data_IF_976327117173
#
_entry.id   IF_976327117173
#
_cell.length_a   1.000
_cell.length_b   1.000
_cell.length_c   1.000
_cell.angle_alpha   90.00
_cell.angle_beta   90.00
_cell.angle_gamma   90.00
#
_symmetry.space_group_name_H-M   'P 1'
#
loop_
_entity.id
_entity.type
_entity.pdbx_description
1 polymer ?
#
# COMPACT_ATOMS: atom_id res chain seq x y z
N UNK A 1 -14.11 -20.11 -14.78
CA UNK A 1 -14.55 -18.98 -13.93
C UNK A 1 -13.78 -19.00 -12.49
N UNK A 2 -12.98 -17.27 -12.27
CA UNK A 2 -12.27 -17.45 -11.31
C UNK A 2 -13.08 -16.75 -10.15
N UNK A 3 -13.32 -17.22 -8.97
CA UNK A 3 -14.37 -17.37 -7.86
C UNK A 3 -13.62 -15.81 -7.48
N UNK A 4 -14.57 -14.46 -7.55
CA UNK A 4 -14.05 -13.47 -6.54
C UNK A 4 -14.10 -14.39 -5.15
N UNK A 5 -12.78 -14.27 -4.45
CA UNK A 5 -12.64 -13.92 -3.08
C UNK A 5 -12.03 -13.32 -2.35
N UNK A 6 -12.62 -12.78 -1.36
CA UNK A 6 -12.92 -11.66 -0.22
C UNK A 6 -11.29 -10.51 -0.69
N UNK A 7 -10.49 -12.01 -0.45
CA UNK A 7 -8.51 -11.14 -0.41
C UNK A 7 -8.39 -10.49 -2.10
N UNK A 8 -9.09 -11.29 -2.66
CA UNK A 8 -9.05 -10.32 -4.44
C UNK A 8 -9.76 -9.47 -4.94
N UNK A 9 -11.05 -9.26 -4.33
CA UNK A 9 -11.59 -7.83 -4.14
C UNK A 9 -10.81 -6.87 -3.59
N UNK A 10 -10.71 -7.34 -2.45
CA UNK A 10 -9.70 -6.30 -1.76
C UNK A 10 -8.44 -5.74 -1.80
N UNK A 11 -7.96 -6.46 -2.66
CA UNK A 11 -6.32 -6.20 -3.00
C UNK A 11 -6.41 -5.60 -4.47
N UNK A 12 -7.28 -5.44 -4.93
CA UNK A 12 -7.73 -4.54 -6.44
C UNK A 12 -8.55 -3.32 -6.06
N UNK A 13 -9.41 -2.87 -4.66
CA UNK A 13 -9.52 -1.78 -4.19
C UNK A 13 -8.36 -1.05 -3.03
N UNK A 14 -7.50 -1.95 -2.39
CA UNK A 14 -6.43 -1.46 -1.83
C UNK A 14 -5.56 -0.93 -2.81
N UNK A 15 -5.18 -1.39 -3.96
CA UNK A 15 -4.33 -0.45 -5.16
C UNK A 15 -4.96 0.41 -5.80
N UNK A 16 -6.14 0.55 -6.58
CA UNK A 16 -7.08 1.19 -7.10
C UNK A 16 -8.05 1.63 -6.78
N UNK A 17 -8.57 1.74 -5.93
CA UNK A 17 -10.11 2.15 -4.77
C UNK A 17 -10.72 3.12 -6.48
N UNK A 18 -10.22 4.43 -7.24
CA UNK A 18 -10.83 4.96 -7.94
C UNK A 18 -11.65 4.23 -9.20
N UNK A 19 -10.70 2.90 -9.18
CA UNK A 19 -11.64 1.90 -10.53
C UNK A 19 -12.61 1.01 -9.69
N UNK A 20 -12.25 0.24 -8.61
CA UNK A 20 -13.13 -0.99 -8.26
C UNK A 20 -14.11 -0.46 -6.79
N UNK A 21 -14.09 1.05 -6.22
CA UNK A 21 -14.40 1.61 -5.52
C UNK A 21 -15.61 2.69 -5.61
N UNK A 22 -15.82 3.05 -6.74
CA UNK A 22 -15.98 4.75 -7.58
C UNK A 22 -15.23 5.98 -7.29
N UNK A 23 -14.18 5.68 -6.75
CA UNK A 23 -13.40 6.79 -6.46
C UNK A 23 -12.46 6.14 -5.42
N UNK A 24 -11.28 7.46 -4.46
CA UNK A 24 -10.45 7.53 -3.65
C UNK A 24 -10.58 8.37 -2.27
N UNK A 25 -11.86 8.68 -2.20
CA UNK A 25 -12.39 9.33 -1.04
C UNK A 25 -12.76 8.06 0.09
N UNK A 26 -12.30 8.62 1.50
CA UNK A 26 -12.69 7.69 2.63
C UNK A 26 -14.23 7.94 2.42
N UNK A 27 -15.42 8.00 2.16
CA UNK A 27 -16.42 8.26 2.09
C UNK A 27 -16.95 7.06 0.89
N UNK A 28 -16.32 7.58 -0.26
CA UNK A 28 -16.32 6.44 -1.48
C UNK A 28 -16.60 4.40 -0.88
N UNK A 29 -14.92 4.60 -0.14
CA UNK A 29 -13.88 3.90 0.17
C UNK A 29 -15.16 2.80 1.35
N UNK A 30 -15.19 3.78 2.06
CA UNK A 30 -16.19 3.17 3.65
C UNK A 30 -17.56 2.38 2.78
N UNK A 31 -18.31 3.03 1.83
CA UNK A 31 -19.38 3.15 1.37
C UNK A 31 -19.23 1.57 0.45
N UNK A 32 -18.28 1.87 -0.13
CA UNK A 32 -17.54 0.44 -1.05
C UNK A 32 -18.40 -0.55 0.06
N UNK A 33 -17.20 -0.94 1.11
CA UNK A 33 -16.94 -1.73 2.25
C UNK A 33 -18.28 -2.03 2.85
N UNK A 34 -18.98 -1.27 2.94
CA UNK A 34 -20.43 -1.41 3.60
C UNK A 34 -20.90 -2.21 2.80
N UNK A 35 -20.85 -1.53 1.69
CA UNK A 35 -21.94 -2.37 0.58
C UNK A 35 -21.32 -3.85 0.26
N UNK A 36 -20.19 -4.28 -0.05
CA UNK A 36 -19.42 -5.65 0.27
C UNK A 36 -20.31 -5.97 1.31
N UNK A 37 -19.65 -5.84 2.55
CA UNK A 37 -20.56 -6.50 3.52
C UNK A 37 -21.81 -6.39 4.29
N UNK A 38 -22.68 -6.38 3.20
CA UNK A 38 -24.18 -6.64 3.01
C UNK A 38 -24.10 -8.14 3.01
N UNK A 39 -23.36 -8.92 1.76
CA UNK A 39 -23.72 -10.49 1.80
C UNK A 39 -23.06 -11.22 2.70
N UNK A 40 -21.48 -10.84 3.55
CA UNK A 40 -20.65 -11.61 4.49
C UNK A 40 -21.29 -11.74 5.30
N UNK A 41 -20.64 -13.07 6.12
CA UNK A 41 -21.04 -13.38 7.34
C UNK A 41 -20.36 -12.34 8.11
N UNK A 42 -20.87 -11.96 9.57
CA UNK A 42 -20.43 -11.28 10.22
C UNK A 42 -18.98 -11.45 10.16
N UNK A 43 -18.56 -12.64 10.75
CA UNK A 43 -16.85 -12.76 11.10
C UNK A 43 -16.12 -12.40 9.78
N UNK A 44 -16.72 -12.99 8.98
CA UNK A 44 -16.03 -12.53 7.62
C UNK A 44 -15.55 -11.17 7.31
N UNK A 45 -16.43 -10.19 8.02
CA UNK A 45 -16.43 -8.86 7.37
C UNK A 45 -14.77 -8.32 7.58
N UNK A 46 -14.74 -7.54 6.21
CA UNK A 46 -13.52 -6.22 7.02
C UNK A 46 -13.63 -5.28 7.70
N UNK A 47 -14.58 -5.04 8.11
CA UNK A 47 -14.75 -4.19 9.68
C UNK A 47 -14.14 -4.71 10.95
N UNK A 48 -14.85 -6.46 11.01
CA UNK A 48 -14.71 -6.81 11.80
C UNK A 48 -12.96 -7.14 12.13
N UNK A 49 -12.38 -7.74 11.14
CA UNK A 49 -11.12 -8.56 10.92
C UNK A 49 -10.03 -6.96 11.26
N UNK A 50 -10.20 -6.07 10.57
CA UNK A 50 -9.43 -4.70 10.36
C UNK A 50 -9.36 -4.33 11.70
N UNK A 51 -10.63 -4.58 12.74
CA UNK A 51 -10.74 -3.69 14.14
C UNK A 51 -9.97 -4.62 14.96
N UNK A 52 -9.73 -5.96 14.83
CA UNK A 52 -9.67 -7.51 15.84
C UNK A 52 -7.83 -6.83 15.19
N UNK A 53 -7.17 -6.66 14.10
CA UNK A 53 -5.84 -6.54 13.17
C UNK A 53 -5.57 -5.37 14.28
N UNK A 54 -6.55 -4.20 14.43
CA UNK A 54 -5.92 -2.85 14.88
C UNK A 54 -5.83 -3.22 16.33
N UNK A 55 -6.26 -3.75 17.45
CA UNK A 55 -6.57 -4.34 18.51
C UNK A 55 -5.06 -4.86 18.83
N UNK A 56 -4.76 -6.09 18.08
CA UNK A 56 -4.19 -6.96 18.57
C UNK A 56 -2.78 -6.57 18.44
N UNK A 57 -2.71 -6.43 17.09
CA UNK A 57 -1.13 -6.02 16.75
C UNK A 57 -1.04 -4.99 16.67
N UNK A 58 -1.71 -3.99 16.59
CA UNK A 58 -1.26 -2.35 16.46
C UNK A 58 -1.43 -1.89 17.89
N UNK A 59 -2.06 -2.54 18.49
CA UNK A 59 -2.22 -1.98 19.90
C UNK A 59 -3.45 -0.44 19.84
N UNK A 60 -4.35 -0.83 19.37
CA UNK A 60 -5.58 0.38 19.20
C UNK A 60 -6.60 0.09 19.49
N UNK A 61 -7.15 0.40 20.67
CA UNK A 61 -8.70 -0.59 21.41
C UNK A 61 -9.72 0.17 20.37
N UNK A 62 -10.35 -0.42 20.08
CA UNK A 62 -12.05 -0.46 19.43
C UNK A 62 -12.96 0.82 20.63
N UNK A 63 -13.02 1.85 19.91
CA UNK A 63 -13.67 3.20 20.26
C UNK A 63 -15.23 3.58 19.65
N UNK A 64 -16.32 4.40 19.83
CA UNK A 64 -17.36 5.07 19.64
C UNK A 64 -17.43 5.23 18.09
N UNK A 65 -15.82 5.59 17.39
CA UNK A 65 -15.84 5.44 16.11
C UNK A 65 -15.85 4.34 15.44
N UNK A 66 -15.60 3.12 15.80
CA UNK A 66 -15.93 1.69 15.42
C UNK A 66 -14.25 1.63 14.60
N UNK A 67 -14.25 0.83 13.79
CA UNK A 67 -13.13 0.54 12.75
C UNK A 67 -12.70 1.58 11.84
N UNK A 68 -13.70 2.39 11.62
CA UNK A 68 -12.95 3.61 11.03
C UNK A 68 -12.18 4.91 11.63
N UNK A 69 -12.60 5.04 12.48
CA UNK A 69 -12.01 5.82 13.89
C UNK A 69 -10.81 5.22 14.74
N UNK A 70 -10.00 3.54 14.50
CA UNK A 70 -9.49 3.41 15.11
C UNK A 70 -8.16 3.17 13.65
N UNK A 71 -9.11 2.96 12.33
CA UNK A 71 -7.78 3.46 11.40
C UNK A 71 -7.40 4.99 11.23
N UNK A 72 -8.11 5.77 11.51
CA UNK A 72 -7.80 7.28 12.08
C UNK A 72 -6.82 7.08 12.94
N UNK A 73 -6.79 6.56 14.21
CA UNK A 73 -5.93 6.58 15.03
C UNK A 73 -4.62 6.32 14.76
N UNK A 74 -4.80 4.75 13.90
CA UNK A 74 -3.14 4.00 13.41
C UNK A 74 -2.84 5.76 12.26
N UNK A 75 -3.32 5.99 11.42
CA UNK A 75 -3.08 6.75 10.24
C UNK A 75 -2.35 7.79 11.25
N UNK A 76 -3.32 8.27 12.50
CA UNK A 76 -2.54 9.60 12.83
C UNK A 76 -0.89 8.80 13.56
N UNK A 77 -1.54 8.00 14.41
CA UNK A 77 0.47 7.37 14.62
C UNK A 77 1.05 7.27 14.16
N UNK A 78 0.97 6.85 13.08
CA UNK A 78 2.07 6.78 11.71
C UNK A 78 2.74 8.09 10.84
N UNK A 79 1.82 9.33 11.22
CA UNK A 79 2.15 10.29 10.63
C UNK A 79 1.56 10.43 9.21
N UNK A 80 0.30 9.45 8.62
CA UNK A 80 0.06 8.94 7.17
C UNK A 80 -1.41 9.65 7.56
N UNK A 81 -1.99 9.91 6.14
CA UNK A 81 -3.31 10.05 5.33
C UNK A 81 -4.41 8.89 6.31
N UNK A 82 -5.43 9.11 6.41
CA UNK A 82 -6.11 8.25 6.27
C UNK A 82 -6.39 6.45 5.30
N UNK A 83 -5.79 7.49 4.12
CA UNK A 83 -6.20 6.66 3.28
C UNK A 83 -4.81 5.66 2.86
N UNK A 84 -3.92 6.03 3.03
CA UNK A 84 -2.51 5.70 3.02
C UNK A 84 -2.48 4.06 4.36
N UNK A 85 -2.97 4.63 5.78
CA UNK A 85 -3.06 3.80 6.59
C UNK A 85 -4.77 2.71 6.48
N UNK A 86 -5.48 3.20 5.39
CA UNK A 86 -6.33 2.31 4.67
C UNK A 86 -5.46 0.96 4.03
N UNK A 87 -4.96 1.57 3.17
CA UNK A 87 -3.66 0.96 2.48
C UNK A 87 -3.26 -0.84 2.72
N UNK A 88 -2.41 -0.33 4.30
CA UNK A 88 -1.24 -0.61 4.56
C UNK A 88 -1.90 -1.74 5.21
N UNK A 89 -2.80 -1.70 5.97
CA UNK A 89 -3.64 -2.59 6.91
C UNK A 89 -4.42 -3.53 6.10
N UNK A 90 -5.17 -2.87 4.94
CA UNK A 90 -5.75 -3.56 4.41
C UNK A 90 -4.87 -4.50 3.83
N UNK A 91 -3.86 -4.17 3.22
CA UNK A 91 -2.73 -5.07 2.51
C UNK A 91 -2.20 -6.13 3.76
N UNK A 92 -1.54 -6.18 5.02
CA UNK A 92 -1.42 -6.83 6.08
C UNK A 92 -3.00 -7.41 6.25
N UNK A 93 -4.07 -7.33 6.13
CA UNK A 93 -5.22 -7.90 6.66
C UNK A 93 -5.34 -9.50 5.46
N UNK A 94 -5.47 -8.85 4.17
CA UNK A 94 -5.81 -9.87 3.31
C UNK A 94 -4.42 -10.59 3.03
N UNK A 95 -3.29 -10.78 3.68
CA UNK A 95 -2.29 -11.24 3.36
C UNK A 95 -1.96 -12.55 4.28
N UNK A 96 -2.75 -12.09 5.42
CA UNK A 96 -3.37 -12.96 6.74
C UNK A 96 -4.10 -14.16 6.09
N UNK A 97 -5.12 -13.56 5.10
CA UNK A 97 -5.79 -14.64 4.74
C UNK A 97 -5.65 -15.63 3.11
N UNK A 98 -4.59 -14.90 2.44
CA UNK A 98 -4.03 -15.30 1.68
C UNK A 98 -3.22 -16.82 1.62
N UNK A 99 -3.00 -17.69 1.13
CA UNK A 99 -1.92 -18.61 0.65
C UNK A 99 -0.55 -18.40 0.13
N UNK A 100 -0.13 -19.54 0.14
CA UNK A 100 1.10 -18.94 -0.31
C UNK A 100 1.01 -18.93 -2.22
N UNK A 101 0.79 -19.26 -2.52
CA UNK A 101 0.05 -18.78 -4.27
C UNK A 101 -0.14 -17.73 -4.45
N UNK A 102 -1.44 -17.40 -3.88
CA UNK A 102 -2.16 -15.78 -3.99
C UNK A 102 -1.18 -15.16 -3.47
N UNK A 103 -0.50 -15.37 -2.45
CA UNK A 103 0.67 -13.76 -1.97
C UNK A 103 2.16 -13.90 -2.60
N UNK A 104 1.77 -15.05 -3.81
CA UNK A 104 2.73 -14.80 -4.56
C UNK A 104 2.61 -13.87 -5.79
N UNK A 105 1.29 -14.39 -6.30
CA UNK A 105 0.48 -13.31 -7.18
C UNK A 105 0.38 -11.93 -6.45
N UNK A 106 -0.21 -12.11 -5.59
CA UNK A 106 -0.08 -10.62 -5.27
C UNK A 106 1.11 -9.84 -4.90
N UNK A 107 2.00 -10.00 -4.45
CA UNK A 107 3.55 -9.61 -4.61
C UNK A 107 4.51 -9.45 -6.03
N UNK A 108 3.88 -10.07 -7.04
CA UNK A 108 4.07 -9.63 -7.93
C UNK A 108 3.35 -8.13 -8.79
N UNK A 109 1.67 -8.39 -8.45
CA UNK A 109 1.09 -6.93 -8.72
C UNK A 109 1.79 -6.17 -7.85
N UNK A 110 1.66 -5.88 -6.48
CA UNK A 110 1.88 -5.29 -5.69
C UNK A 110 3.49 -4.72 -6.07
N UNK A 111 4.29 -5.26 -6.11
CA UNK A 111 5.66 -4.61 -6.88
C UNK A 111 5.39 -4.10 -8.60
N UNK A 112 5.01 -4.35 -9.51
CA UNK A 112 4.28 -3.65 -10.87
C UNK A 112 3.69 -2.21 -10.66
N UNK A 113 2.75 -2.06 -9.14
CA UNK A 113 2.51 -0.80 -8.83
C UNK A 113 3.77 0.14 -8.04
N UNK A 114 4.90 -0.52 -7.05
CA UNK A 114 5.38 0.49 -6.59
C UNK A 114 6.90 0.61 -7.79
N UNK A 115 7.08 -0.11 -8.95
CA UNK A 115 8.23 0.12 -10.03
C UNK A 115 7.58 1.14 -10.89
N UNK A 116 6.00 0.83 -10.89
CA UNK A 116 5.43 2.30 -11.92
C UNK A 116 5.31 3.49 -11.13
N UNK A 117 5.06 3.36 -9.79
CA UNK A 117 5.11 4.62 -9.07
C UNK A 117 6.56 5.54 -8.99
N UNK A 118 7.57 4.46 -8.73
CA UNK A 118 8.79 4.83 -9.04
C UNK A 118 9.09 5.50 -10.52
N UNK A 119 8.87 4.88 -11.53
CA UNK A 119 9.07 5.61 -13.18
C UNK A 119 8.26 6.90 -12.68
N UNK A 120 7.47 7.07 -11.98
CA UNK A 120 6.82 8.36 -12.32
C UNK A 120 8.00 9.64 -11.72
N UNK A 121 9.12 8.85 -10.43
CA UNK A 121 9.80 10.13 -10.19
C UNK A 121 10.27 10.88 -11.71
N UNK A 122 10.85 12.07 -11.59
CA UNK A 122 11.69 12.78 -12.75
C UNK A 122 13.34 12.69 -12.51
N UNK A 123 13.83 12.22 -13.43
CA UNK A 123 15.21 12.28 -13.43
C UNK A 123 15.78 13.45 -12.97
N UNK A 124 16.96 13.40 -12.01
CA UNK A 124 17.50 14.56 -11.68
C UNK A 124 16.80 15.59 -10.84
N UNK A 125 15.78 14.79 -10.07
CA UNK A 125 14.95 15.33 -8.82
C UNK A 125 13.40 14.47 -8.40
N UNK A 126 13.73 14.61 -6.80
CA UNK A 126 12.68 14.12 -6.51
C UNK A 126 11.68 15.25 -6.04
N UNK A 127 10.73 15.10 -6.77
CA UNK A 127 9.62 16.40 -6.85
C UNK A 127 8.05 15.61 -6.08
N UNK A 128 8.69 14.88 -4.81
CA UNK A 128 7.52 14.16 -3.75
C UNK A 128 6.17 15.33 -4.26
N UNK A 129 5.40 15.05 -4.57
CA UNK A 129 4.48 15.34 -3.78
C UNK A 129 3.59 15.00 -2.95
N UNK A 130 2.44 15.50 -1.98
CA UNK A 130 1.58 14.62 -1.44
C UNK A 130 0.70 13.21 -1.59
N UNK A 131 0.00 14.11 -2.66
CA UNK A 131 -0.45 12.32 -3.55
C UNK A 131 0.26 11.24 -3.56
N UNK A 132 1.88 11.26 -3.89
CA UNK A 132 3.33 10.43 -4.76
C UNK A 132 3.11 9.79 -3.05
N UNK A 133 3.47 10.54 -2.05
CA UNK A 133 4.43 9.97 -0.89
C UNK A 133 2.93 9.11 -0.07
N UNK A 134 1.57 9.74 -0.03
CA UNK A 134 0.45 9.23 0.50
C UNK A 134 0.54 7.31 -0.25
N UNK A 135 0.80 7.83 -1.41
CA UNK A 135 0.34 6.17 -2.08
C UNK A 135 1.87 5.48 -1.89
N UNK A 136 2.97 6.00 -1.68
CA UNK A 136 4.16 5.50 -1.36
C UNK A 136 4.33 4.64 0.33
N UNK A 137 3.82 5.15 1.18
CA UNK A 137 3.39 5.25 3.12
C UNK A 137 2.24 4.15 2.41
N UNK A 138 1.36 3.85 1.88
CA UNK A 138 0.09 2.93 2.03
C UNK A 138 0.79 1.42 1.38
N UNK A 139 1.93 1.69 0.24
CA UNK A 139 1.71 0.07 -0.19
C UNK A 139 3.60 -0.42 0.11
N UNK A 140 4.00 0.36 0.70
CA UNK A 140 5.82 0.16 0.38
C UNK A 140 5.85 0.25 2.35
N UNK A 141 5.95 -1.79 1.90
CA UNK A 141 5.88 -2.45 3.34
C UNK A 141 7.60 -3.09 4.37
N UNK A 142 8.18 -2.07 4.28
CA UNK A 142 9.47 -1.94 4.48
C UNK A 142 9.51 -2.64 6.24
N UNK A 143 8.47 -2.44 6.85
CA UNK A 143 8.50 -2.98 8.31
C UNK A 143 7.75 -4.12 8.56
N UNK A 144 7.79 -4.72 7.11
CA UNK A 144 7.82 -6.32 7.25
C UNK A 144 8.60 -7.37 6.72
N UNK A 145 8.90 -8.35 7.37
CA UNK A 145 9.72 -9.36 6.68
C UNK A 145 9.11 -9.49 5.09
N UNK A 146 7.95 -9.56 4.44
CA UNK A 146 7.26 -10.39 3.48
C UNK A 146 8.01 -9.18 2.66
N UNK A 147 7.54 -7.84 3.14
CA UNK A 147 7.39 -6.77 2.07
C UNK A 147 9.04 -6.62 1.48
N UNK A 148 9.91 -6.84 2.56
CA UNK A 148 11.59 -6.93 2.11
C UNK A 148 11.88 -7.98 1.55
N UNK A 149 11.08 -9.02 1.41
CA UNK A 149 11.63 -10.23 1.19
C UNK A 149 10.95 -10.30 -0.45
N UNK A 150 10.58 -9.24 -0.76
CA UNK A 150 9.92 -9.44 -2.03
C UNK A 150 10.93 -8.67 -3.19
N UNK A 151 11.77 -8.15 -2.77
CA UNK A 151 13.03 -7.62 -3.71
C UNK A 151 14.59 -8.16 -3.50
N UNK A 152 15.15 -8.24 -4.25
CA UNK A 152 16.54 -8.46 -4.70
C UNK A 152 17.52 -7.03 -3.34
N UNK A 153 19.05 -7.57 -3.34
CA UNK A 153 19.29 -6.31 -2.45
C UNK A 153 19.54 -4.75 -2.93
N UNK A 154 19.90 -5.05 -4.27
CA UNK A 154 19.85 -3.68 -5.28
C UNK A 154 18.32 -3.25 -4.98
N UNK A 155 16.99 -3.97 -5.30
CA UNK A 155 15.95 -3.10 -5.58
C UNK A 155 15.83 -2.82 -4.01
N UNK A 156 16.18 -3.37 -2.80
CA UNK A 156 15.74 -3.10 -1.68
C UNK A 156 16.52 -2.15 -1.34
N UNK A 157 17.71 -1.67 -1.79
CA UNK A 157 18.84 -0.07 -1.35
C UNK A 157 18.19 0.78 -1.87
N UNK A 158 17.53 0.78 -3.14
CA UNK A 158 17.01 1.78 -3.47
C UNK A 158 15.68 2.04 -2.75
N UNK A 159 14.89 1.39 -2.70
CA UNK A 159 13.50 1.41 -2.12
C UNK A 159 13.57 2.19 -0.78
N UNK A 160 14.65 1.60 0.03
CA UNK A 160 15.19 1.70 1.41
C UNK A 160 15.93 3.36 1.27
N UNK A 161 16.37 4.13 0.16
CA UNK A 161 16.86 5.11 -0.13
C UNK A 161 15.80 6.36 -0.12
N UNK A 162 14.61 5.90 -1.10
CA UNK A 162 13.23 6.50 -1.53
C UNK A 162 12.54 6.84 0.15
N UNK A 163 12.28 5.61 0.89
CA UNK A 163 11.75 5.63 2.31
C UNK A 163 12.27 6.45 2.97
N UNK A 164 13.44 6.70 3.15
CA UNK A 164 14.58 7.68 4.13
C UNK A 164 14.32 9.35 3.55
N UNK A 165 14.48 8.94 2.42
CA UNK A 165 14.14 10.36 1.67
C UNK A 165 12.55 11.13 1.92
N UNK A 166 11.36 10.17 2.18
CA UNK A 166 10.26 10.32 2.48
C UNK A 166 10.20 10.53 3.58
N UNK A 167 11.18 10.22 4.43
CA UNK A 167 10.70 10.46 6.05
C UNK A 167 11.26 11.69 6.43
N UNK A 168 12.20 12.05 5.66
CA UNK A 168 13.20 13.55 5.83
C UNK A 168 11.73 14.56 5.41
N UNK A 169 11.22 14.37 4.15
CA UNK A 169 10.17 15.21 3.34
C UNK A 169 8.87 14.74 4.46
N UNK A 170 8.19 14.01 4.79
CA UNK A 170 7.43 14.29 5.86
C UNK A 170 7.09 14.40 7.08
N UNK A 171 8.49 14.46 7.59
CA UNK A 171 8.77 14.97 9.46
C UNK A 171 8.79 16.51 8.79
N UNK A 172 9.05 16.91 7.66
CA UNK A 172 9.31 18.31 7.25
C UNK A 172 7.58 18.59 6.09
N UNK A 173 7.13 17.92 6.28
CA UNK A 173 5.25 18.01 5.19
C UNK A 173 4.53 18.92 6.40
N UNK A 174 4.89 19.23 7.79
CA UNK A 174 4.04 20.17 8.75
C UNK A 174 5.12 20.97 8.41
N UNK A 175 6.07 22.01 8.02
CA UNK A 175 6.61 22.98 8.03
C UNK A 175 7.20 23.96 6.61
N UNK A 176 7.34 22.88 5.80
CA UNK A 176 7.84 22.96 4.35
C UNK A 176 7.63 22.45 3.05
N UNK A 177 7.55 22.51 1.76
CA UNK A 177 8.63 21.98 0.69
C UNK A 177 9.59 22.07 0.07
N UNK A 178 10.28 21.38 -0.39
CA UNK A 178 11.02 20.81 -1.51
C UNK A 178 12.73 20.71 -1.43
N UNK A 179 13.00 19.12 -1.42
CA UNK A 179 14.10 18.49 -0.97
C UNK A 179 14.20 18.13 -1.97
N UNK A 180 15.84 17.80 -3.10
CA UNK A 180 15.62 17.55 -4.40
C UNK A 180 16.98 15.93 -3.88
N UNK A 181 17.08 15.09 -4.20
CA UNK A 181 18.12 14.18 -4.13
C UNK A 181 18.70 13.49 -5.55
N UNK A 182 19.78 13.12 -5.82
CA UNK A 182 19.63 12.62 -6.95
C UNK A 182 19.56 11.02 -6.97
N UNK A 183 18.96 10.72 -7.50
CA UNK A 183 18.94 8.87 -7.55
C UNK A 183 19.09 8.00 -8.93
N UNK A 184 19.88 9.09 -9.89
CA UNK A 184 19.48 8.83 -11.40
C UNK A 184 19.77 6.94 -11.59
N UNK A 185 21.19 7.11 -11.01
CA UNK A 185 22.17 5.61 -11.52
C UNK A 185 21.20 4.42 -11.14
N UNK A 186 20.45 4.24 -10.21
CA UNK A 186 19.66 3.18 -9.45
C UNK A 186 18.28 2.93 -10.25
N UNK A 187 17.34 4.44 -10.36
CA UNK A 187 16.52 4.21 -10.98
C UNK A 187 16.86 3.15 -12.27
N UNK A 188 17.93 3.61 -13.61
CA UNK A 188 17.52 3.05 -14.67
C UNK A 188 17.95 1.29 -14.57
N UNK A 189 18.79 0.64 -13.68
CA UNK A 189 18.58 0.06 -13.03
C UNK A 189 17.91 -0.86 -12.50
N UNK A 190 16.68 -0.38 -11.99
CA UNK A 190 15.70 -0.99 -10.99
C UNK A 190 14.43 -0.94 -12.51
N UNK A 191 14.24 -0.68 -13.49
CA UNK A 191 13.13 -0.50 -14.42
C UNK A 191 14.11 -1.59 -15.36
N UNK A 192 15.15 -1.71 -15.68
CA UNK A 192 16.15 -2.61 -16.60
C UNK A 192 15.57 -3.78 -16.33
N UNK A 193 16.12 -4.07 -14.90
CA UNK A 193 15.50 -5.53 -14.29
C UNK A 193 13.74 -5.95 -14.37
N UNK A 194 13.53 -4.90 -14.41
CA UNK A 194 11.94 -4.99 -13.90
C UNK A 194 11.24 -5.29 -15.35
N UNK A 195 12.24 -5.55 -16.03
CA UNK A 195 11.49 -5.55 -17.56
C UNK A 195 11.32 -7.47 -18.01
N UNK A 196 9.92 -7.52 -18.33
CA UNK A 196 9.24 -8.69 -18.74
C UNK A 196 9.84 -9.42 -19.47
N UNK A 197 10.74 -10.56 -19.20
CA UNK A 197 11.32 -11.51 -20.56
C UNK A 197 10.79 -11.18 -21.99
N UNK A 198 10.86 -10.84 -22.73
CA UNK A 198 10.39 -10.96 -24.19
C UNK A 198 10.13 -12.31 -24.25
N UNK A 199 8.62 -12.65 -24.89
CA UNK A 199 8.46 -13.94 -25.44
C UNK A 199 9.11 -14.55 -26.12
N UNK A 200 9.90 -15.96 -25.67
CA UNK A 200 10.65 -16.65 -27.17
C UNK A 200 9.70 -16.96 -28.19
N UNK A 201 9.48 -16.59 -28.99
CA UNK A 201 8.76 -16.87 -30.32
C UNK A 201 9.24 -18.39 -30.47
N UNK A 202 8.16 -19.05 -30.24
CA UNK A 202 8.19 -21.01 -31.12
C UNK A 202 8.36 -20.67 -32.31
#
# INVERSE_FOLDING_TARGET
MTQFTFPNIMAAVILQPETFAGGSSREQILAFIAGLELKMNKEDRFSVNIGNLLANHHKIQANQRGWNGQLEDFSRKKGFEWISGFKQLGIELILNEMNAHQREQYAAYLKHFIVKLIGQLSPGGLNFNSAWIDQWLGIVLLHTAWGRNMWNAKQLDLIEQIDEEIKKVNVLCYETPSISVDLDILRYQFMEQSAVPKPVEK
#
